data_IF_951678422972
#
_entry.id   IF_951678422972
#
_cell.length_a   1.000
_cell.length_b   1.000
_cell.length_c   1.000
_cell.angle_alpha   90.00
_cell.angle_beta   90.00
_cell.angle_gamma   90.00
#
_symmetry.space_group_name_H-M   'P 1'
#
loop_
_entity.id
_entity.type
_entity.pdbx_description
1 polymer ?
#
# COMPACT_ATOMS: atom_id res chain seq x y z
N UNK A 1 9.03 -38.71 4.51
CA UNK A 1 8.84 -37.40 3.34
C UNK A 1 10.17 -35.90 3.73
N UNK A 2 10.42 -35.59 3.15
CA UNK A 2 11.66 -34.28 2.77
C UNK A 2 10.74 -33.15 2.59
N UNK A 3 10.72 -32.12 3.11
CA UNK A 3 10.58 -31.06 3.14
C UNK A 3 11.13 -29.71 1.84
N UNK A 4 10.63 -29.49 0.71
CA UNK A 4 11.33 -28.59 0.22
C UNK A 4 10.91 -27.05 0.67
N UNK A 5 11.35 -26.07 0.48
CA UNK A 5 10.41 -24.72 0.51
C UNK A 5 11.41 -23.95 -0.66
N UNK A 6 10.32 -23.30 -1.59
CA UNK A 6 10.65 -22.35 -2.48
C UNK A 6 9.87 -20.76 -1.56
N UNK A 7 10.63 -20.02 -2.24
CA UNK A 7 10.55 -18.56 -1.75
C UNK A 7 10.89 -17.71 -3.02
N UNK A 8 9.76 -17.05 -3.44
CA UNK A 8 9.15 -15.85 -4.15
C UNK A 8 8.63 -14.93 -3.89
N UNK A 9 9.56 -14.27 -4.36
CA UNK A 9 9.32 -12.72 -3.56
C UNK A 9 8.80 -11.53 -4.29
N UNK A 10 7.38 -11.44 -4.37
CA UNK A 10 6.68 -10.61 -5.27
C UNK A 10 6.15 -8.85 -4.68
N UNK A 11 5.80 -7.95 -5.41
CA UNK A 11 5.72 -6.66 -4.73
C UNK A 11 4.36 -6.40 -5.62
N UNK A 12 3.07 -5.96 -4.34
CA UNK A 12 1.93 -5.78 -4.36
C UNK A 12 1.81 -4.31 -5.23
N UNK A 13 1.63 -3.97 -6.16
CA UNK A 13 1.34 -2.29 -6.75
C UNK A 13 0.27 -1.70 -6.43
N UNK A 14 0.46 0.01 -5.86
CA UNK A 14 -0.39 0.69 -5.47
C UNK A 14 -2.07 0.80 -6.02
N UNK A 15 -1.55 0.25 -7.58
CA UNK A 15 -3.10 -0.15 -8.27
C UNK A 15 -3.92 -1.56 -8.35
N UNK A 16 -3.04 -1.94 -7.56
CA UNK A 16 -4.18 -3.40 -6.80
C UNK A 16 -4.94 -2.67 -5.95
N UNK A 17 -5.00 -1.72 -5.25
CA UNK A 17 -5.48 -1.19 -4.35
C UNK A 17 -7.13 -0.90 -4.40
N UNK A 18 -8.07 -1.76 -3.31
CA UNK A 18 -8.87 -1.78 -3.23
C UNK A 18 -10.08 -3.18 -4.37
N UNK A 19 -8.67 -4.15 -4.48
CA UNK A 19 -8.87 -5.48 -5.12
C UNK A 19 -8.39 -6.36 -4.34
N UNK A 20 -8.82 -7.78 -5.03
CA UNK A 20 -8.51 -8.83 -4.32
C UNK A 20 -6.86 -9.47 -5.17
N UNK A 21 -5.67 -9.91 -4.83
CA UNK A 21 -4.88 -10.05 -5.21
C UNK A 21 -4.45 -11.76 -5.41
N UNK A 22 -4.24 -12.45 -6.10
CA UNK A 22 -4.34 -14.07 -5.75
C UNK A 22 -3.45 -15.04 -6.59
N UNK A 23 -2.71 -15.46 -5.21
CA UNK A 23 -1.71 -16.10 -5.82
C UNK A 23 -1.37 -17.80 -5.82
N UNK A 24 -1.66 -18.30 -6.78
CA UNK A 24 -1.49 -19.86 -7.23
C UNK A 24 -0.73 -20.58 -8.20
N UNK A 25 -0.23 -21.14 -7.34
CA UNK A 25 0.85 -22.32 -8.10
C UNK A 25 0.56 -23.62 -8.29
N UNK A 26 0.86 -24.02 -9.75
CA UNK A 26 1.08 -25.61 -10.13
C UNK A 26 2.32 -25.83 -9.93
N UNK A 27 2.22 -27.42 -9.47
CA UNK A 27 3.57 -28.15 -9.04
C UNK A 27 3.47 -29.38 -10.24
N UNK A 28 4.63 -29.94 -10.78
CA UNK A 28 4.94 -30.73 -12.12
C UNK A 28 5.86 -31.80 -11.07
N UNK A 29 5.25 -32.63 -11.07
CA UNK A 29 6.44 -33.72 -10.14
C UNK A 29 5.95 -35.89 -11.19
N UNK A 30 7.29 -36.43 -10.76
CA UNK A 30 7.72 -37.28 -11.07
C UNK A 30 6.52 -38.27 -10.42
N UNK A 31 5.74 -38.65 -10.71
CA UNK A 31 4.93 -40.31 -9.29
C UNK A 31 5.46 -40.98 -9.50
N UNK A 32 5.65 -41.92 -10.40
CA UNK A 32 6.46 -43.05 -10.78
C UNK A 32 7.76 -43.01 -10.55
N UNK A 33 8.41 -42.39 -10.41
CA UNK A 33 10.55 -42.34 -10.63
C UNK A 33 10.52 -42.67 -11.85
N UNK A 34 10.11 -42.41 -12.81
CA UNK A 34 10.46 -42.66 -14.55
C UNK A 34 11.30 -41.61 -15.08
N UNK A 35 11.85 -40.38 -14.34
CA UNK A 35 12.28 -39.51 -15.10
C UNK A 35 11.36 -38.69 -15.95
N UNK A 36 10.38 -38.60 -15.99
CA UNK A 36 9.32 -37.72 -16.47
C UNK A 36 8.23 -37.28 -15.27
N UNK A 37 8.09 -35.90 -15.69
CA UNK A 37 6.85 -34.92 -14.73
C UNK A 37 5.70 -35.36 -15.45
N UNK A 38 4.71 -36.21 -15.00
CA UNK A 38 3.62 -36.90 -15.48
C UNK A 38 2.69 -36.26 -14.53
N UNK A 39 2.68 -35.62 -13.46
CA UNK A 39 1.75 -35.73 -12.48
C UNK A 39 1.84 -34.21 -12.24
N UNK A 40 0.52 -33.42 -11.66
CA UNK A 40 0.49 -32.18 -11.33
C UNK A 40 -0.24 -31.83 -10.05
N UNK A 41 -0.06 -30.89 -9.26
CA UNK A 41 -0.65 -30.22 -8.19
C UNK A 41 -1.04 -29.02 -7.94
N UNK A 42 -2.18 -28.53 -7.29
CA UNK A 42 -1.71 -27.05 -7.13
C UNK A 42 -1.34 -26.94 -5.50
N UNK A 43 -0.98 -24.97 -5.53
CA UNK A 43 -0.79 -24.65 -4.30
C UNK A 43 -2.46 -24.80 -3.47
N UNK A 44 -2.06 -24.78 -1.97
CA UNK A 44 -3.26 -24.09 -1.27
C UNK A 44 -3.25 -23.34 -0.11
N UNK A 45 -4.79 -22.90 -0.12
CA UNK A 45 -4.52 -21.88 1.01
C UNK A 45 -5.06 -23.04 2.43
N UNK A 46 -3.96 -22.14 2.99
CA UNK A 46 -4.00 -23.32 4.49
C UNK A 46 -5.04 -22.68 5.66
N UNK A 47 -5.80 -21.69 5.61
CA UNK A 47 -6.92 -21.08 6.10
C UNK A 47 -8.63 -21.81 5.15
N UNK A 48 -8.32 -21.88 4.61
CA UNK A 48 -9.43 -22.52 3.15
C UNK A 48 -9.66 -24.34 3.28
N UNK A 49 -10.85 -24.75 3.47
CA UNK A 49 -11.00 -26.21 3.17
C UNK A 49 -10.74 -26.44 2.12
N UNK A 50 -10.40 -27.74 1.67
CA UNK A 50 -10.23 -28.11 0.68
C UNK A 50 -8.89 -27.87 -0.06
N UNK A 51 -8.54 -28.12 -1.52
CA UNK A 51 -7.33 -28.78 -1.80
C UNK A 51 -7.61 -27.86 -3.50
N UNK A 52 -6.29 -26.72 -3.47
CA UNK A 52 -6.27 -26.10 -4.74
C UNK A 52 -6.88 -24.34 -4.98
N UNK A 53 -6.85 -24.55 -3.19
CA UNK A 53 -7.49 -22.97 -3.26
C UNK A 53 -6.12 -21.47 -3.52
N UNK A 54 -6.47 -20.60 -4.27
CA UNK A 54 -5.39 -19.49 -4.25
C UNK A 54 -5.39 -18.80 -3.08
N UNK A 55 -4.54 -18.88 -2.60
CA UNK A 55 -4.00 -17.33 -1.35
C UNK A 55 -4.84 -16.26 -1.76
N UNK A 56 -5.87 -15.52 -1.11
CA UNK A 56 -6.15 -14.59 -1.64
C UNK A 56 -5.25 -13.42 -0.27
N UNK A 57 -5.11 -12.63 -1.13
CA UNK A 57 -4.71 -11.15 -0.10
C UNK A 57 -6.01 -9.94 -0.75
N UNK A 58 -6.50 -9.48 0.23
CA UNK A 58 -7.08 -7.91 0.40
C UNK A 58 -6.78 -6.73 0.07
N UNK A 59 -6.01 -6.19 -0.87
CA UNK A 59 -5.27 -5.17 -0.48
C UNK A 59 -6.06 -4.08 -0.54
N UNK A 60 -6.10 -3.60 1.33
CA UNK A 60 -6.75 -2.31 1.74
C UNK A 60 -5.41 -1.48 1.42
N UNK A 61 -6.32 -0.07 0.62
CA UNK A 61 -5.95 0.70 0.15
C UNK A 61 -5.74 1.69 -1.23
N UNK A 62 -7.13 1.82 -1.04
CA UNK A 62 -7.58 3.07 -2.33
C UNK A 62 -7.19 3.93 -2.13
N UNK A 63 -6.39 4.90 -2.69
CA UNK A 63 -5.89 6.37 -2.37
C UNK A 63 -6.36 6.71 -0.91
N UNK A 64 -5.09 6.79 -0.30
CA UNK A 64 -5.41 7.80 1.03
C UNK A 64 -6.02 9.03 0.96
N UNK A 65 -7.08 9.22 1.55
CA UNK A 65 -7.84 10.85 0.85
C UNK A 65 -6.65 11.88 0.87
N UNK A 66 -6.01 12.19 -0.17
CA UNK A 66 -5.26 13.30 0.36
C UNK A 66 -5.40 13.85 2.12
N UNK A 67 -4.18 13.76 2.48
CA UNK A 67 -4.42 14.04 3.96
C UNK A 67 -4.20 15.15 3.72
N UNK A 68 -5.37 16.07 3.99
CA UNK A 68 -5.28 17.60 3.82
C UNK A 68 -4.52 17.99 4.81
N UNK A 69 -3.21 18.68 4.45
CA UNK A 69 -2.45 19.48 5.85
C UNK A 69 -3.91 20.66 6.19
N UNK A 70 -4.00 20.48 7.57
CA UNK A 70 -5.04 21.69 8.06
C UNK A 70 -4.56 22.82 7.93
N UNK A 71 -5.27 23.65 6.82
CA UNK A 71 -4.62 24.92 6.61
C UNK A 71 -6.16 25.69 7.25
N UNK A 72 -5.28 26.95 7.63
CA UNK A 72 -6.48 28.11 8.32
C UNK A 72 -7.91 27.97 7.27
N UNK A 73 -9.22 28.40 7.75
CA UNK A 73 -9.93 28.99 6.71
C UNK A 73 -9.85 30.29 6.50
N UNK A 74 -10.72 30.66 5.18
CA UNK A 74 -10.28 31.65 4.05
C UNK A 74 -10.57 32.89 5.22
N UNK A 75 -11.11 33.11 6.24
CA UNK A 75 -11.41 33.68 7.22
C UNK A 75 -10.11 34.26 8.24
N UNK A 76 -9.59 32.61 8.51
CA UNK A 76 -8.24 32.81 9.50
C UNK A 76 -6.96 33.31 9.27
N UNK A 77 -7.13 32.94 6.97
CA UNK A 77 -6.46 33.20 6.42
C UNK A 77 -6.08 35.13 6.15
N UNK A 78 -7.14 35.42 6.20
CA UNK A 78 -7.40 37.23 6.21
C UNK A 78 -6.80 37.89 7.21
N UNK A 79 -7.30 36.94 8.63
CA UNK A 79 -7.06 37.83 10.11
C UNK A 79 -5.22 37.53 10.22
N UNK A 80 -4.71 36.67 9.46
CA UNK A 80 -3.38 36.37 9.88
C UNK A 80 -2.64 37.23 8.83
N UNK A 81 -3.20 37.26 7.71
CA UNK A 81 -2.61 38.69 6.31
C UNK A 81 -2.88 39.43 7.59
N UNK A 82 -3.82 40.35 7.57
CA UNK A 82 -3.98 41.60 8.09
C UNK A 82 -2.94 41.94 9.56
N UNK A 83 -2.55 40.58 10.46
CA UNK A 83 -1.62 40.40 11.43
C UNK A 83 -0.28 40.56 11.05
N UNK A 84 0.17 40.20 10.40
CA UNK A 84 1.34 40.19 9.62
C UNK A 84 1.59 41.82 8.59
N UNK A 85 0.84 42.25 8.23
CA UNK A 85 0.85 43.91 7.67
C UNK A 85 0.60 44.85 8.88
N UNK A 86 0.00 44.65 9.33
CA UNK A 86 0.24 45.50 10.63
C UNK A 86 1.46 45.16 11.61
N UNK A 87 2.07 44.05 11.32
CA UNK A 87 3.44 43.84 12.23
C UNK A 87 4.81 44.79 11.33
N UNK A 88 4.39 44.47 10.04
CA UNK A 88 5.28 45.33 8.95
C UNK A 88 5.15 46.86 9.33
N UNK A 89 4.26 47.26 9.16
CA UNK A 89 4.20 48.37 8.91
C UNK A 89 4.07 48.84 10.88
N UNK A 90 4.02 48.32 11.64
CA UNK A 90 4.55 49.01 13.26
C UNK A 90 6.23 48.82 13.21
N UNK A 91 7.13 47.69 13.07
CA UNK A 91 8.10 47.53 12.55
C UNK A 91 8.96 48.95 11.72
N UNK A 92 8.33 49.39 10.64
CA UNK A 92 8.83 50.32 9.62
C UNK A 92 9.03 51.32 10.43
N UNK A 93 7.51 51.86 10.95
CA UNK A 93 7.34 53.05 11.84
C UNK A 93 8.65 53.60 13.13
N UNK A 94 8.59 52.13 13.84
CA UNK A 94 9.97 52.08 14.77
C UNK A 94 11.36 52.46 14.38
N UNK A 95 11.43 51.82 13.01
CA UNK A 95 12.81 52.46 12.23
C UNK A 95 12.69 53.63 11.51
N UNK A 96 11.74 54.42 11.57
CA UNK A 96 11.90 55.63 11.09
C UNK A 96 11.70 56.55 11.97
N UNK A 97 12.29 56.08 13.47
CA UNK A 97 12.01 57.27 15.11
C UNK A 97 13.03 56.90 15.50
N UNK A 98 14.26 55.95 14.70
CA UNK A 98 15.72 55.79 15.43
C UNK A 98 16.74 56.43 14.53
#
# INVERSE_FOLDING_TARGET
>A
GGTLTITINATILASAAGTTVSNQGTISYDADANGSNEATAQTDDPGVAGTGNPTAIQVTGGATPVQEIPTLSSLGLAVLVLALAGLAVALLRRRRLV
#
